data_IF_034504546492
#
_entry.id   IF_034504546492
#
_cell.length_a   1.000
_cell.length_b   1.000
_cell.length_c   1.000
_cell.angle_alpha   90.00
_cell.angle_beta   90.00
_cell.angle_gamma   90.00
#
_symmetry.space_group_name_H-M   'P 1'
#
loop_
_entity.id
_entity.type
_entity.pdbx_description
1 polymer ?
#
# COMPACT_ATOMS: atom_id res chain seq x y z
N UNK A 1 -31.01 -0.88 -2.55
CA UNK A 1 -30.82 -2.16 -1.50
C UNK A 1 -29.50 -1.39 -0.75
N UNK A 2 -29.59 -1.88 0.19
CA UNK A 2 -28.26 -1.34 1.80
C UNK A 2 -27.01 -1.88 1.12
N UNK A 3 -26.26 -1.33 1.59
CA UNK A 3 -25.02 -2.56 1.73
C UNK A 3 -23.84 -1.75 2.65
N UNK A 4 -23.25 -2.26 3.79
CA UNK A 4 -22.42 -1.66 5.17
C UNK A 4 -21.26 -2.32 5.12
N UNK A 5 -20.21 -2.28 5.64
CA UNK A 5 -18.94 -2.85 6.18
C UNK A 5 -18.63 -3.24 7.31
N UNK A 6 -17.61 -3.32 7.88
CA UNK A 6 -17.47 -3.46 9.64
C UNK A 6 -17.23 -2.10 10.44
N UNK A 7 -17.09 -0.90 9.42
CA UNK A 7 -16.72 0.30 10.40
C UNK A 7 -17.77 1.10 10.38
N UNK A 8 -19.54 0.48 10.64
CA UNK A 8 -20.10 1.63 10.68
C UNK A 8 -20.68 2.65 9.15
N UNK A 9 -20.28 2.01 8.01
CA UNK A 9 -20.38 2.45 6.99
C UNK A 9 -20.88 2.10 6.51
N UNK A 10 -22.64 2.53 6.63
CA UNK A 10 -23.56 2.22 5.82
C UNK A 10 -24.62 2.85 5.00
N UNK A 11 -24.67 2.39 3.22
CA UNK A 11 -25.23 3.16 2.68
C UNK A 11 -26.29 2.61 1.34
N UNK A 12 -26.53 3.23 0.76
CA UNK A 12 -27.59 2.49 -0.27
C UNK A 12 -27.40 2.74 -1.54
N UNK A 13 -27.02 2.00 -2.14
CA UNK A 13 -26.88 1.83 -3.60
C UNK A 13 -27.81 2.95 -4.63
N UNK A 14 -26.98 3.89 -5.01
CA UNK A 14 -27.70 5.00 -5.47
C UNK A 14 -27.59 4.68 -7.01
N UNK A 15 -26.76 3.86 -7.52
CA UNK A 15 -26.57 4.10 -9.27
C UNK A 15 -25.59 2.57 -9.62
N UNK A 16 -26.21 1.58 -10.28
CA UNK A 16 -25.50 0.41 -11.17
C UNK A 16 -25.16 0.87 -12.43
N UNK A 17 -23.79 1.32 -12.71
CA UNK A 17 -23.41 1.74 -13.74
C UNK A 17 -23.00 -0.06 -14.85
N UNK A 18 -22.86 -0.11 -16.12
CA UNK A 18 -22.11 -0.99 -17.06
C UNK A 18 -20.73 -0.87 -16.51
N UNK A 19 -19.56 -2.05 -16.84
CA UNK A 19 -18.23 -1.84 -16.43
C UNK A 19 -17.64 -0.82 -17.40
N UNK A 20 -18.34 -0.77 -18.61
CA UNK A 20 -17.37 0.49 -19.42
C UNK A 20 -17.51 1.73 -18.96
N UNK A 21 -18.46 2.21 -17.97
CA UNK A 21 -18.64 3.55 -17.50
C UNK A 21 -17.51 3.47 -16.05
N UNK A 22 -17.41 2.53 -15.74
CA UNK A 22 -16.35 2.52 -14.62
C UNK A 22 -15.51 2.79 -14.54
N UNK A 23 -14.34 3.63 -13.11
CA UNK A 23 -12.98 3.94 -13.59
C UNK A 23 -12.13 2.92 -13.83
N UNK A 24 -11.10 3.23 -14.11
CA UNK A 24 -10.11 1.69 -14.99
C UNK A 24 -8.83 2.30 -13.83
N UNK A 25 -8.12 1.39 -13.65
CA UNK A 25 -7.20 1.30 -12.14
C UNK A 25 -6.20 1.40 -13.13
N UNK A 26 -4.86 2.11 -13.21
CA UNK A 26 -3.34 1.83 -13.73
C UNK A 26 -2.66 0.33 -14.62
N UNK A 27 -3.43 -0.39 -13.75
CA UNK A 27 -3.49 -1.88 -14.53
C UNK A 27 -4.59 -2.08 -15.79
N UNK A 28 -5.56 -1.46 -15.93
CA UNK A 28 -6.17 -2.32 -16.66
C UNK A 28 -8.15 -2.58 -16.27
N UNK A 29 -7.66 -2.89 -14.64
CA UNK A 29 -8.86 -3.60 -14.26
C UNK A 29 -9.58 -2.37 -13.49
N UNK A 30 -10.65 -2.60 -14.15
CA UNK A 30 -12.24 -1.42 -13.61
C UNK A 30 -12.15 -1.38 -11.95
N UNK A 31 -12.88 -0.34 -11.11
CA UNK A 31 -13.08 0.06 -10.29
C UNK A 31 -14.47 -0.85 -9.62
N UNK A 32 -14.63 -1.84 -8.79
CA UNK A 32 -15.59 -2.61 -8.34
C UNK A 32 -16.93 -1.72 -8.07
N UNK A 33 -16.72 -0.85 -7.04
CA UNK A 33 -17.42 0.25 -6.39
C UNK A 33 -17.30 1.33 -6.18
N UNK A 34 -17.62 2.82 -5.92
CA UNK A 34 -17.54 3.73 -5.86
C UNK A 34 -18.40 4.62 -4.42
N UNK A 35 -17.53 4.89 -3.48
CA UNK A 35 -18.04 5.23 -2.51
C UNK A 35 -18.06 6.80 -2.03
N UNK A 36 -18.93 7.44 -1.63
CA UNK A 36 -19.18 8.95 -1.43
C UNK A 36 -17.62 9.26 -0.37
N UNK A 37 -16.86 10.24 -0.31
CA UNK A 37 -15.61 10.11 0.43
C UNK A 37 -16.15 11.31 1.73
N UNK A 38 -17.13 11.73 1.09
CA UNK A 38 -17.97 12.80 2.86
C UNK A 38 -18.15 11.76 3.91
N UNK A 39 -18.56 10.70 3.38
CA UNK A 39 -19.15 9.38 4.37
C UNK A 39 -17.99 9.40 5.68
N UNK A 40 -16.72 9.73 5.13
CA UNK A 40 -15.30 8.94 5.87
C UNK A 40 -14.91 10.05 6.77
N UNK A 41 -14.81 11.57 6.48
CA UNK A 41 -14.60 12.49 7.46
C UNK A 41 -15.25 12.89 8.26
N UNK A 42 -16.44 12.92 8.02
CA UNK A 42 -17.66 13.19 8.53
C UNK A 42 -17.78 12.15 9.92
N UNK A 43 -17.61 11.22 9.57
CA UNK A 43 -17.85 10.07 11.00
C UNK A 43 -16.61 9.32 11.26
N UNK A 44 -15.41 9.84 10.88
CA UNK A 44 -14.42 9.73 11.68
C UNK A 44 -13.78 8.29 11.49
N UNK A 45 -14.39 7.27 10.99
CA UNK A 45 -14.35 5.91 10.76
C UNK A 45 -12.82 5.61 9.53
N UNK A 46 -12.48 6.06 10.05
CA UNK A 46 -10.78 5.42 9.59
C UNK A 46 -10.45 4.04 9.16
N UNK A 47 -11.52 3.18 10.16
CA UNK A 47 -10.78 2.09 10.07
C UNK A 47 -11.13 1.53 8.22
N UNK A 48 -12.08 2.03 8.17
CA UNK A 48 -12.33 1.23 6.67
C UNK A 48 -11.45 1.65 5.29
N UNK A 49 -10.65 2.72 5.69
CA UNK A 49 -9.59 3.23 4.30
C UNK A 49 -8.57 2.13 4.81
N UNK A 50 -8.13 1.81 6.47
CA UNK A 50 -6.55 0.99 6.63
C UNK A 50 -6.94 -0.27 6.18
N UNK A 51 -8.22 -0.93 6.47
CA UNK A 51 -9.19 -2.30 5.86
C UNK A 51 -8.75 -2.25 4.86
N UNK A 52 -8.85 -1.24 3.43
CA UNK A 52 -8.42 -1.75 2.22
C UNK A 52 -7.56 -1.12 1.41
N UNK A 53 -6.19 -0.72 2.48
CA UNK A 53 -4.83 -0.85 2.16
C UNK A 53 -4.60 -1.90 2.99
N UNK A 54 -4.66 -2.41 3.90
CA UNK A 54 -4.14 -3.83 4.34
C UNK A 54 -4.67 -4.96 3.24
N UNK A 55 -6.10 -4.94 2.98
CA UNK A 55 -6.85 -5.93 2.27
C UNK A 55 -6.18 -5.92 0.60
N UNK A 56 -6.00 -4.84 0.39
CA UNK A 56 -5.02 -4.79 -1.08
C UNK A 56 -3.90 -5.03 -1.19
N UNK A 57 -2.63 -4.88 0.04
CA UNK A 57 -1.66 -5.76 0.49
C UNK A 57 -1.74 -7.40 0.56
N UNK A 58 -2.26 -7.45 1.25
CA UNK A 58 -2.93 -9.12 1.26
C UNK A 58 -3.44 -9.75 0.22
N UNK A 59 -4.52 -9.39 -0.62
CA UNK A 59 -4.46 -9.91 -1.73
C UNK A 59 -3.76 -9.84 -2.80
N UNK A 60 -2.47 -9.08 -2.62
CA UNK A 60 -1.13 -9.04 -3.75
C UNK A 60 -0.17 -9.99 -2.98
N UNK A 61 -0.19 -10.01 -2.19
CA UNK A 61 1.04 -10.78 -1.04
C UNK A 61 0.68 -12.58 -0.67
N UNK A 62 -0.50 -12.30 -1.44
CA UNK A 62 -1.31 -13.90 -0.79
C UNK A 62 -1.16 -14.43 0.63
N UNK A 63 -1.57 -13.59 1.89
CA UNK A 63 -1.52 -13.70 3.09
C UNK A 63 -2.77 -13.09 3.30
N UNK A 64 -3.77 -14.24 4.31
CA UNK A 64 -4.90 -13.70 4.78
C UNK A 64 -4.79 -12.34 6.50
N UNK A 65 -4.76 -11.26 6.06
CA UNK A 65 -4.90 -10.76 7.68
C UNK A 65 -5.80 -10.86 8.64
N UNK A 66 -5.64 -11.66 9.78
CA UNK A 66 -6.86 -11.40 10.77
C UNK A 66 -6.03 -10.52 12.18
N UNK A 67 -7.22 -9.37 12.38
CA UNK A 67 -7.20 -8.49 13.44
C UNK A 67 -7.88 -8.62 14.33
N UNK A 68 -7.73 -9.16 15.55
CA UNK A 68 -8.48 -8.89 16.94
C UNK A 68 -9.03 -7.87 17.38
N UNK A 69 -9.92 -8.06 17.76
CA UNK A 69 -10.54 -6.60 18.37
C UNK A 69 -9.52 -5.94 19.21
N UNK A 70 -8.70 -6.35 19.95
CA UNK A 70 -8.06 -5.66 21.25
C UNK A 70 -6.37 -5.63 20.67
N UNK A 71 -6.12 -6.26 19.39
CA UNK A 71 -4.64 -6.26 18.91
C UNK A 71 -4.67 -5.77 17.62
N UNK A 72 -5.01 -4.91 17.19
CA UNK A 72 -5.44 -4.56 15.52
C UNK A 72 -3.51 -4.49 15.11
N UNK A 73 -3.67 -4.38 13.87
CA UNK A 73 -2.51 -3.77 12.92
C UNK A 73 -2.28 -2.53 13.36
N UNK A 74 -1.10 -2.13 13.47
CA UNK A 74 -0.66 -0.80 13.76
C UNK A 74 -0.24 0.20 12.37
N UNK A 75 0.05 1.00 12.52
CA UNK A 75 -0.35 1.94 10.79
C UNK A 75 1.10 1.49 10.77
N UNK A 76 2.18 1.25 11.28
CA UNK A 76 3.17 0.96 10.52
C UNK A 76 3.52 -0.29 9.81
N UNK A 77 2.63 -1.00 10.56
CA UNK A 77 2.53 -2.70 9.98
C UNK A 77 1.78 -2.38 8.69
N UNK A 78 0.85 -1.06 8.81
CA UNK A 78 -0.05 -1.31 7.17
C UNK A 78 1.17 -1.03 5.80
N UNK A 79 1.91 0.11 6.73
CA UNK A 79 2.44 0.86 5.66
C UNK A 79 3.85 -0.02 5.47
N UNK A 80 3.80 -1.11 6.11
CA UNK A 80 5.56 -2.04 5.89
C UNK A 80 4.64 -3.15 4.75
N UNK A 81 3.42 -3.42 4.36
CA UNK A 81 2.85 -3.82 4.05
C UNK A 81 2.95 -3.66 2.79
N UNK A 82 2.17 -2.20 2.82
CA UNK A 82 2.09 -1.50 0.91
C UNK A 82 3.37 -1.65 0.83
N UNK A 83 4.63 -1.08 1.30
CA UNK A 83 6.07 -0.55 1.14
C UNK A 83 6.76 -2.30 0.30
N UNK A 84 6.43 -3.11 1.08
CA UNK A 84 6.94 -4.62 0.61
C UNK A 84 5.89 -4.83 -1.01
N UNK A 85 4.37 -4.64 -1.40
CA UNK A 85 3.81 -4.68 -2.60
C UNK A 85 4.48 -3.80 -3.95
N UNK A 86 5.02 -2.57 -3.04
CA UNK A 86 5.20 -1.37 -4.03
C UNK A 86 6.76 -1.85 -4.43
N UNK A 87 7.45 -2.39 -3.78
CA UNK A 87 8.94 -2.91 -3.74
C UNK A 87 8.91 -4.29 -5.25
N UNK A 88 8.05 -5.17 -4.36
CA UNK A 88 7.68 -6.13 -5.58
C UNK A 88 7.42 -5.73 -7.31
N UNK A 89 6.81 -4.57 -7.17
CA UNK A 89 5.81 -4.08 -8.31
C UNK A 89 7.01 -3.45 -8.94
N UNK A 90 7.55 -2.80 -8.09
CA UNK A 90 9.01 -1.99 -8.87
C UNK A 90 10.46 -3.28 -9.50
N UNK A 91 10.09 -4.31 -8.92
CA UNK A 91 10.81 -5.49 -8.95
C UNK A 91 10.71 -6.10 -10.55
N UNK A 92 9.30 -5.36 -10.57
CA UNK A 92 8.66 -6.47 -11.93
C UNK A 92 8.11 -7.82 -11.28
N UNK A 93 8.51 -8.12 -9.94
CA UNK A 93 7.92 -9.69 -9.31
C UNK A 93 6.73 -10.08 -9.75
N UNK A 94 5.63 -8.90 -9.42
CA UNK A 94 4.20 -9.17 -9.47
C UNK A 94 3.91 -9.67 -10.98
N UNK A 95 3.07 -10.26 -11.07
CA UNK A 95 2.06 -10.58 -12.67
C UNK A 95 0.76 -10.96 -12.48
N UNK A 96 0.26 -10.64 -13.11
CA UNK A 96 -1.27 -10.99 -12.99
C UNK A 96 -1.33 -12.33 -14.21
N UNK A 97 -1.74 -13.30 -13.51
CA UNK A 97 -2.15 -14.47 -14.32
C UNK A 97 -3.73 -14.98 -14.32
N UNK A 98 -4.35 -14.50 -15.59
CA UNK A 98 -5.96 -14.75 -15.28
C UNK A 98 -6.55 -14.23 -14.43
N UNK A 99 -6.16 -13.00 -13.98
CA UNK A 99 -7.14 -12.69 -13.00
C UNK A 99 -6.81 -12.85 -11.31
N UNK A 100 -5.60 -14.01 -11.64
CA UNK A 100 -5.03 -13.85 -10.22
C UNK A 100 -3.84 -13.24 -9.95
N UNK A 101 -3.19 -12.35 -9.14
CA UNK A 101 -2.00 -11.96 -8.85
C UNK A 101 -0.87 -13.14 -8.60
N UNK A 102 0.22 -13.21 -8.78
CA UNK A 102 1.71 -14.09 -9.01
C UNK A 102 2.68 -13.20 -8.31
N UNK A 103 2.95 -14.03 -7.18
CA UNK A 103 4.23 -12.85 -6.49
C UNK A 103 4.96 -13.89 -6.85
N UNK A 104 6.66 -13.44 -7.64
CA UNK A 104 7.79 -14.26 -7.57
C UNK A 104 8.85 -13.46 -6.92
N UNK A 105 8.99 -14.09 -5.77
CA UNK A 105 9.15 -13.92 -3.95
C UNK A 105 11.20 -13.39 -4.25
N UNK A 106 11.53 -14.45 -5.46
CA UNK A 106 13.11 -14.46 -5.59
C UNK A 106 13.82 -13.57 -6.21
N UNK A 107 12.70 -13.05 -7.02
CA UNK A 107 13.18 -12.13 -8.03
C UNK A 107 13.05 -10.55 -6.87
N UNK A 108 12.06 -10.46 -6.37
CA UNK A 108 11.27 -9.55 -5.41
C UNK A 108 13.13 -9.17 -4.79
N UNK A 109 13.43 -10.60 -4.36
CA UNK A 109 15.02 -10.45 -3.05
C UNK A 109 15.90 -9.97 -4.10
N UNK A 110 16.50 -10.17 -5.13
CA UNK A 110 17.45 -9.94 -5.86
C UNK A 110 17.84 -9.18 -6.59
N UNK A 111 16.28 -8.12 -7.18
CA UNK A 111 16.58 -6.86 -7.79
C UNK A 111 16.61 -5.98 -6.14
N UNK A 112 16.12 -6.24 -4.96
CA UNK A 112 16.69 -5.51 -3.32
C UNK A 112 17.46 -5.74 -3.19
N UNK A 113 18.50 -6.84 -3.36
CA UNK A 113 20.20 -6.65 -3.10
C UNK A 113 20.72 -6.04 -4.54
N UNK A 114 20.47 -6.13 -5.42
CA UNK A 114 21.12 -5.20 -6.61
C UNK A 114 20.98 -3.72 -5.78
N UNK A 115 20.19 -3.00 -5.23
CA UNK A 115 19.90 -1.59 -4.73
C UNK A 115 20.61 -1.85 -3.66
N UNK A 116 21.23 -3.23 -3.16
CA UNK A 116 21.91 -2.68 -1.76
C UNK A 116 21.33 -3.03 -0.58
N UNK A 117 20.35 -3.27 -1.07
CA UNK A 117 18.95 -3.18 0.31
C UNK A 117 19.02 -4.50 0.96
N UNK A 118 19.09 -5.01 2.12
CA UNK A 118 18.94 -6.42 3.06
C UNK A 118 17.51 -6.69 2.78
N UNK A 119 17.50 -7.84 1.73
CA UNK A 119 16.15 -8.16 1.67
C UNK A 119 15.56 -9.15 2.49
N UNK A 120 16.09 -9.83 3.50
CA UNK A 120 15.78 -10.78 4.56
C UNK A 120 14.86 -9.58 5.45
N UNK A 121 15.60 -8.39 5.48
CA UNK A 121 15.22 -7.78 6.75
C UNK A 121 13.77 -7.34 6.32
N UNK A 122 13.45 -6.39 4.65
CA UNK A 122 12.51 -6.00 4.55
C UNK A 122 11.13 -7.18 4.87
N UNK A 123 11.55 -8.42 4.15
CA UNK A 123 10.89 -9.57 4.46
C UNK A 123 10.07 -10.45 5.40
N UNK A 124 11.02 -9.43 6.49
CA UNK A 124 10.94 -10.62 7.99
C UNK A 124 9.72 -9.45 8.67
N UNK A 125 9.14 -10.13 8.87
CA UNK A 125 7.67 -9.82 10.45
C UNK A 125 7.92 -9.02 11.29
N UNK A 126 8.91 -9.93 11.98
CA UNK A 126 9.63 -8.85 13.05
C UNK A 126 10.30 -7.88 13.29
N UNK A 127 10.70 -7.35 11.91
CA UNK A 127 11.34 -5.90 12.20
C UNK A 127 10.63 -5.10 11.48
N UNK A 128 9.73 -4.39 12.34
CA UNK A 128 8.75 -3.50 11.89
C UNK A 128 9.55 -2.06 11.41
N UNK A 129 9.37 -1.22 10.42
CA UNK A 129 9.25 -0.23 9.56
C UNK A 129 10.73 0.04 8.57
N UNK A 130 10.87 -1.73 8.57
CA UNK A 130 12.14 -2.02 7.60
C UNK A 130 11.65 -1.78 6.09
N UNK A 131 10.63 -2.35 6.07
CA UNK A 131 9.87 -2.39 4.59
C UNK A 131 9.35 -0.97 3.83
N UNK A 132 8.98 0.21 5.16
CA UNK A 132 8.61 1.23 5.02
C UNK A 132 10.13 2.21 4.40
N UNK A 133 10.90 1.69 4.96
CA UNK A 133 12.50 2.44 5.19
C UNK A 133 12.88 2.57 3.81
N UNK A 134 13.11 1.10 3.47
CA UNK A 134 13.72 0.70 2.33
C UNK A 134 13.00 1.40 1.23
N UNK A 135 11.55 1.19 0.91
CA UNK A 135 10.41 2.00 -0.11
C UNK A 135 10.23 3.26 -0.08
N UNK A 136 10.68 4.50 0.89
CA UNK A 136 11.11 5.64 1.00
C UNK A 136 12.36 5.96 0.35
N UNK A 137 13.46 4.96 0.87
CA UNK A 137 15.07 5.08 0.05
C UNK A 137 14.96 5.25 -1.24
N UNK A 138 14.43 3.97 -1.67
CA UNK A 138 14.36 4.00 -3.11
C UNK A 138 13.39 5.43 -3.90
N UNK A 139 12.49 5.56 -3.40
CA UNK A 139 11.35 6.95 -3.55
C UNK A 139 12.08 7.71 -4.32
N UNK A 140 13.07 7.86 -2.99
CA UNK A 140 13.50 9.41 -2.91
C UNK A 140 14.53 9.38 -3.70
N UNK A 141 15.31 8.46 -4.21
CA UNK A 141 16.54 7.93 -5.06
C UNK A 141 16.43 8.45 -6.42
N UNK A 142 14.83 7.77 -6.55
CA UNK A 142 13.96 8.00 -7.90
C UNK A 142 14.09 9.75 -7.98
N UNK A 143 13.99 10.31 -7.28
CA UNK A 143 13.67 11.80 -7.09
C UNK A 143 14.96 12.40 -6.92
N UNK A 144 15.94 11.88 -7.22
CA UNK A 144 17.36 12.39 -6.84
C UNK A 144 18.29 13.02 -6.02
N UNK A 145 17.36 12.14 -4.77
CA UNK A 145 17.78 12.40 -3.39
C UNK A 145 19.05 10.72 -3.42
N UNK A 146 20.08 11.27 -3.03
CA UNK A 146 21.14 10.49 -2.44
C UNK A 146 21.08 9.42 -0.98
N UNK A 147 20.19 8.71 -0.56
CA UNK A 147 19.03 7.97 0.63
C UNK A 147 20.08 6.91 0.88
N UNK A 148 21.16 6.98 0.44
CA UNK A 148 21.83 5.20 0.94
C UNK A 148 22.30 5.76 2.18
N UNK A 149 22.93 6.58 2.71
CA UNK A 149 24.02 6.52 3.65
C UNK A 149 23.46 7.63 4.78
N UNK A 150 22.11 8.06 4.58
CA UNK A 150 21.39 9.07 5.40
C UNK A 150 20.65 8.40 6.59
N UNK A 151 20.48 8.89 8.09
CA UNK A 151 20.08 8.20 8.55
C UNK A 151 18.39 7.87 8.64
N UNK A 152 17.43 7.35 9.48
CA UNK A 152 16.25 7.14 9.19
C UNK A 152 15.29 8.26 9.25
N UNK A 153 15.69 9.28 10.05
CA UNK A 153 15.15 10.02 10.84
C UNK A 153 15.19 11.54 9.57
N UNK A 154 16.60 11.15 8.68
CA UNK A 154 16.39 12.18 7.84
C UNK A 154 15.73 11.69 6.19
N UNK A 155 15.86 10.67 6.27
CA UNK A 155 14.76 9.87 5.17
C UNK A 155 13.48 10.45 5.66
N UNK A 156 12.91 10.44 6.68
CA UNK A 156 11.43 10.91 7.01
C UNK A 156 11.53 12.08 6.94
N UNK A 157 12.37 13.25 6.90
CA UNK A 157 11.99 14.76 6.84
C UNK A 157 12.12 15.22 5.72
N UNK A 158 12.91 14.22 4.67
CA UNK A 158 13.02 14.62 3.36
C UNK A 158 11.53 14.18 2.39
N UNK A 159 11.22 12.63 2.45
CA UNK A 159 9.91 12.69 2.32
C UNK A 159 8.88 13.79 2.56
N UNK A 160 8.67 13.46 3.91
CA UNK A 160 7.76 14.77 4.20
C UNK A 160 8.04 16.28 3.77
N UNK A 161 9.10 16.76 3.28
CA UNK A 161 9.68 18.14 2.65
C UNK A 161 9.01 17.78 1.07
N UNK A 162 9.08 16.63 0.30
CA UNK A 162 8.22 16.40 -0.87
C UNK A 162 7.24 16.15 -1.17
N UNK A 163 6.52 15.72 0.10
CA UNK A 163 4.81 15.23 0.47
C UNK A 163 4.23 17.07 0.89
N UNK A 164 4.88 17.75 1.28
CA UNK A 164 4.57 19.32 2.00
C UNK A 164 4.73 20.09 0.65
N UNK A 165 5.80 20.10 0.33
CA UNK A 165 6.41 21.42 -0.45
C UNK A 165 6.51 21.12 -2.15
N UNK A 166 6.54 19.98 -2.59
CA UNK A 166 6.12 19.37 -3.80
C UNK A 166 4.93 18.60 -3.96
N UNK A 167 4.39 18.85 -3.24
CA UNK A 167 3.02 17.97 -3.23
C UNK A 167 3.13 16.49 -4.02
N UNK A 168 4.21 15.45 -3.75
CA UNK A 168 4.26 14.17 -3.89
C UNK A 168 4.26 13.62 -2.85
N UNK A 169 3.18 12.53 -3.04
CA UNK A 169 2.69 11.53 -1.97
C UNK A 169 3.59 10.46 -2.07
N UNK A 170 4.61 9.77 -1.43
CA UNK A 170 5.08 8.75 -1.19
C UNK A 170 4.26 7.33 -1.41
N UNK A 171 4.77 6.30 -1.72
CA UNK A 171 3.37 5.11 -2.34
C UNK A 171 3.20 4.32 -1.08
N UNK A 172 3.65 4.40 -0.33
CA UNK A 172 2.57 4.12 1.19
C UNK A 172 1.78 4.69 1.77
N UNK A 173 1.46 6.17 1.33
CA UNK A 173 0.02 6.56 1.78
C UNK A 173 -1.11 6.45 0.69
N UNK A 174 -1.08 5.63 0.17
CA UNK A 174 -2.25 4.97 -0.88
C UNK A 174 -2.28 6.37 -1.96
#
# INVERSE_FOLDING_TARGET
DKMAGRHGNKGVIARILPIEDMPILPDGRHVDMILNPIGVPSRMNLGQILETHLGMAAHTLGFKALCPVFDGATDTMIEDELARVWLLEKAGAVQDVNGNLVVNMEKGKDWLKQQGIDAEKVFDNSTEGQARLACLRIWLAGLGVDSKDISPEEVEKQTEFFYREKRLSPPIFG
#
